data_IF_261315863233
#
_entry.id   IF_261315863233
#
_cell.length_a   1.000
_cell.length_b   1.000
_cell.length_c   1.000
_cell.angle_alpha   90.00
_cell.angle_beta   90.00
_cell.angle_gamma   90.00
#
_symmetry.space_group_name_H-M   'P 1'
#
loop_
_entity.id
_entity.type
_entity.pdbx_description
1 polymer ?
#
# COMPACT_ATOMS: atom_id res chain seq x y z
N UNK A 1 24.90 43.06 4.64
CA UNK A 1 25.29 41.80 4.77
C UNK A 1 24.63 41.31 5.97
N UNK A 2 23.35 40.98 5.28
CA UNK A 2 22.25 40.16 5.98
C UNK A 2 22.53 38.26 5.88
N UNK A 3 23.10 38.15 6.62
CA UNK A 3 22.76 35.86 6.91
C UNK A 3 21.46 35.74 7.32
N UNK A 4 20.81 35.51 6.04
CA UNK A 4 19.66 34.12 6.71
C UNK A 4 19.58 32.82 6.62
N UNK A 5 19.83 32.58 8.19
CA UNK A 5 19.93 30.97 8.32
C UNK A 5 18.16 30.53 8.91
N UNK A 6 18.29 29.15 8.72
CA UNK A 6 17.45 28.39 9.27
C UNK A 6 16.13 27.89 8.16
N UNK A 7 15.53 26.85 8.34
CA UNK A 7 15.80 25.54 8.95
C UNK A 7 15.25 24.52 8.15
N UNK A 8 16.07 23.66 8.32
CA UNK A 8 15.20 22.16 7.14
C UNK A 8 14.88 21.44 8.27
N UNK A 9 13.81 21.10 8.45
CA UNK A 9 13.25 20.16 9.40
C UNK A 9 13.33 18.96 8.59
N UNK A 10 14.07 18.19 8.93
CA UNK A 10 14.47 16.79 8.41
C UNK A 10 13.28 15.93 9.14
N UNK A 11 12.14 15.25 8.64
CA UNK A 11 10.91 14.85 9.41
C UNK A 11 12.04 13.43 9.23
N UNK A 12 12.17 12.91 10.07
CA UNK A 12 12.70 11.17 10.98
C UNK A 12 11.65 10.58 10.59
N UNK A 13 11.59 9.71 9.30
CA UNK A 13 10.43 8.55 9.04
C UNK A 13 10.93 7.71 10.15
N UNK A 14 10.65 7.42 11.32
CA UNK A 14 10.68 5.99 12.30
C UNK A 14 10.17 4.63 11.57
N UNK A 15 10.52 4.21 10.78
CA UNK A 15 10.82 2.68 10.10
C UNK A 15 10.89 2.49 10.83
N UNK A 16 9.58 1.32 11.54
CA UNK A 16 10.15 0.36 12.57
C UNK A 16 9.67 -1.15 11.96
N UNK A 17 10.91 -1.78 11.63
CA UNK A 17 11.21 -2.94 11.15
C UNK A 17 10.27 -3.97 12.17
N UNK A 18 9.06 -4.25 11.24
CA UNK A 18 8.08 -5.64 11.61
C UNK A 18 8.62 -6.41 11.06
N UNK A 19 9.12 -7.71 11.96
CA UNK A 19 9.23 -8.83 11.60
C UNK A 19 8.44 -9.32 10.09
N UNK A 20 9.57 -9.10 8.61
CA UNK A 20 8.58 -9.91 7.59
C UNK A 20 8.13 -11.18 7.75
N UNK A 21 6.92 -11.27 7.98
CA UNK A 21 6.69 -12.76 7.80
C UNK A 21 6.21 -12.78 5.99
N UNK A 22 7.05 -13.60 4.93
CA UNK A 22 6.99 -13.68 4.09
C UNK A 22 5.16 -14.39 3.55
N UNK A 23 4.26 -12.94 3.87
CA UNK A 23 3.10 -12.94 3.62
C UNK A 23 2.99 -12.36 1.95
N UNK A 24 2.82 -13.68 1.15
CA UNK A 24 2.53 -13.63 -0.42
C UNK A 24 1.24 -13.34 -1.07
N UNK A 25 1.15 -12.12 -1.29
CA UNK A 25 -0.76 -11.73 -2.02
C UNK A 25 -0.32 -12.29 -3.49
N UNK A 26 -1.51 -13.16 -3.89
CA UNK A 26 -1.25 -13.79 -5.32
C UNK A 26 -2.57 -12.98 -5.59
N UNK A 27 -2.25 -12.38 -7.03
CA UNK A 27 -3.03 -11.83 -7.82
C UNK A 27 -3.10 -12.78 -9.17
N UNK A 28 -2.29 -14.12 -9.86
CA UNK A 28 -2.05 -14.84 -11.10
C UNK A 28 -3.56 -15.20 -11.42
N UNK A 29 -4.47 -15.60 -10.39
CA UNK A 29 -5.87 -15.98 -10.60
C UNK A 29 -7.12 -15.27 -11.31
N UNK A 30 -6.45 -13.37 -10.97
CA UNK A 30 -7.14 -12.29 -11.17
C UNK A 30 -7.65 -12.25 -12.05
N UNK A 31 -8.44 -11.65 -13.10
CA UNK A 31 -8.34 -10.49 -14.21
C UNK A 31 -8.63 -9.09 -13.56
N UNK A 32 -7.20 -8.46 -13.04
CA UNK A 32 -7.58 -7.24 -12.75
C UNK A 32 -8.06 -6.04 -13.81
N UNK A 33 -8.07 -6.33 -15.15
CA UNK A 33 -8.55 -5.51 -15.88
C UNK A 33 -9.86 -5.22 -15.51
N UNK A 34 -10.55 -6.30 -14.92
CA UNK A 34 -12.34 -5.68 -14.31
C UNK A 34 -12.80 -5.31 -13.04
N UNK A 35 -13.63 -5.21 -12.91
CA UNK A 35 -14.19 -4.59 -11.45
C UNK A 35 -14.08 -5.57 -10.68
N UNK A 36 -14.55 -6.48 -11.19
CA UNK A 36 -14.24 -8.01 -9.62
C UNK A 36 -12.86 -8.14 -9.56
N UNK A 37 -12.08 -8.57 -10.26
CA UNK A 37 -10.92 -9.12 -10.23
C UNK A 37 -9.62 -7.81 -9.37
N UNK A 38 -9.94 -6.54 -9.64
CA UNK A 38 -9.21 -5.20 -8.78
C UNK A 38 -9.76 -5.09 -7.31
N UNK A 39 -11.33 -5.68 -7.21
CA UNK A 39 -11.67 -5.33 -5.63
C UNK A 39 -11.40 -6.95 -4.84
N UNK A 40 -11.05 -8.08 -5.58
CA UNK A 40 -11.00 -9.15 -5.05
C UNK A 40 -8.81 -8.80 -4.78
N UNK A 41 -8.15 -8.01 -5.24
CA UNK A 41 -6.50 -7.73 -4.92
C UNK A 41 -6.96 -7.11 -4.15
N UNK A 42 -7.37 -5.82 -3.86
CA UNK A 42 -7.69 -5.04 -2.55
C UNK A 42 -8.25 -5.52 -1.32
N UNK A 43 -8.91 -6.70 -1.59
CA UNK A 43 -9.85 -7.62 -0.78
C UNK A 43 -8.63 -8.42 -0.03
N UNK A 44 -8.07 -8.94 -0.75
CA UNK A 44 -6.81 -9.71 -0.11
C UNK A 44 -5.25 -8.74 0.09
N UNK A 45 -5.25 -7.74 -0.05
CA UNK A 45 -4.49 -6.67 0.41
C UNK A 45 -4.74 -6.20 1.88
N UNK A 46 -6.32 -5.88 1.72
CA UNK A 46 -6.46 -5.52 3.25
C UNK A 46 -6.37 -6.90 3.99
N UNK A 47 -6.82 -8.22 3.71
CA UNK A 47 -6.70 -9.32 5.11
C UNK A 47 -4.91 -9.09 5.38
N UNK A 48 -3.85 -8.75 4.45
CA UNK A 48 -2.56 -9.03 5.00
C UNK A 48 -2.15 -7.70 5.87
N UNK A 49 -3.01 -6.65 5.09
CA UNK A 49 -2.40 -5.78 6.06
C UNK A 49 -3.46 -5.56 7.47
N UNK A 50 -4.02 -6.29 7.90
CA UNK A 50 -5.30 -6.47 8.79
C UNK A 50 -4.07 -7.03 10.05
N UNK A 51 -3.69 -8.50 9.06
CA UNK A 51 -2.53 -9.24 10.08
C UNK A 51 -1.09 -8.36 9.99
N UNK A 52 -0.71 -8.19 9.40
CA UNK A 52 0.51 -6.98 9.44
C UNK A 52 0.18 -6.45 10.39
N UNK A 53 -0.80 -4.98 10.73
CA UNK A 53 -0.39 -4.12 11.32
C UNK A 53 -2.09 -4.22 12.62
N UNK A 54 -2.23 -5.61 13.11
CA UNK A 54 -2.83 -6.07 14.40
C UNK A 54 -2.62 -5.47 15.68
N UNK A 55 -1.77 -5.78 16.03
CA UNK A 55 -0.65 -4.94 17.36
C UNK A 55 -0.59 -3.22 17.31
N UNK A 56 -0.68 -2.56 16.65
CA UNK A 56 -0.51 -1.18 16.09
C UNK A 56 -1.81 -0.53 17.00
N UNK A 57 -1.38 1.01 17.46
CA UNK A 57 -2.60 1.98 18.02
C UNK A 57 -3.49 2.17 16.61
N UNK A 58 -4.48 2.81 16.67
CA UNK A 58 -5.68 2.96 15.63
C UNK A 58 -5.01 4.03 14.77
N UNK A 59 -4.62 4.76 14.76
CA UNK A 59 -3.45 5.95 13.77
C UNK A 59 -2.29 4.92 12.98
N UNK A 60 -1.40 4.55 14.02
CA UNK A 60 -0.53 3.62 13.39
C UNK A 60 -1.17 2.23 12.47
N UNK A 61 -1.83 1.84 12.87
CA UNK A 61 -2.59 0.89 12.52
C UNK A 61 -3.27 1.59 10.84
N UNK A 62 -3.87 2.49 10.84
CA UNK A 62 -4.12 3.28 9.48
C UNK A 62 -2.97 3.51 8.29
N UNK A 63 -1.96 4.03 9.00
CA UNK A 63 -1.03 4.53 8.31
C UNK A 63 -0.15 3.02 7.83
N UNK A 64 0.00 2.19 8.57
CA UNK A 64 0.77 0.75 8.54
C UNK A 64 -0.20 0.28 6.82
N UNK A 65 -1.61 0.21 7.19
CA UNK A 65 -2.46 -0.60 6.43
C UNK A 65 -2.18 0.34 4.74
N UNK A 66 -2.08 1.90 4.85
CA UNK A 66 -1.74 2.18 3.65
C UNK A 66 -0.72 2.19 3.28
N UNK A 67 0.21 1.78 3.84
CA UNK A 67 1.97 1.49 3.76
C UNK A 67 1.89 0.19 3.18
N UNK A 68 1.05 -0.58 3.36
CA UNK A 68 1.33 -2.70 3.23
C UNK A 68 0.11 -2.20 1.23
N UNK A 69 -0.25 -1.41 1.17
CA UNK A 69 -1.12 -0.72 0.19
C UNK A 69 -0.91 -0.59 -1.15
N UNK A 70 0.32 0.34 -0.67
CA UNK A 70 1.13 1.34 -1.60
C UNK A 70 2.38 0.33 -1.93
N UNK A 71 3.07 -0.69 -1.18
CA UNK A 71 3.82 -1.36 -1.13
C UNK A 71 3.48 -2.56 -1.89
N UNK A 72 2.18 -3.15 -1.93
CA UNK A 72 1.75 -4.31 -3.05
C UNK A 72 1.47 -3.55 -4.06
N UNK A 73 0.83 -2.84 -4.23
CA UNK A 73 0.38 -2.25 -5.51
C UNK A 73 1.87 -2.00 -6.46
N UNK A 74 2.96 -1.04 -5.69
CA UNK A 74 4.38 -0.97 -6.51
C UNK A 74 5.20 -2.00 -6.58
N UNK A 75 4.68 -3.64 -5.94
CA UNK A 75 5.36 -4.66 -6.23
C UNK A 75 4.73 -5.65 -7.49
N UNK A 76 3.60 -4.51 -8.46
CA UNK A 76 2.98 -5.03 -9.52
C UNK A 76 3.88 -4.98 -10.21
N UNK A 77 3.79 -5.90 -11.73
CA UNK A 77 4.67 -5.72 -12.66
C UNK A 77 3.97 -4.95 -13.18
N UNK A 78 4.61 -3.79 -14.18
CA UNK A 78 3.91 -2.83 -15.19
C UNK A 78 2.90 -2.69 -15.56
N UNK A 79 2.81 -4.02 -16.14
CA UNK A 79 1.42 -4.39 -16.99
C UNK A 79 0.17 -4.80 -15.80
N UNK A 80 -0.01 -5.51 -14.91
CA UNK A 80 -0.34 -5.74 -13.81
C UNK A 80 -0.70 -4.44 -12.91
N UNK A 81 0.08 -3.51 -12.88
CA UNK A 81 -0.41 -1.98 -12.27
C UNK A 81 -1.25 -1.56 -13.52
N UNK A 82 -1.10 -0.89 -14.55
CA UNK A 82 -2.09 -0.65 -15.52
C UNK A 82 -3.40 -0.78 -15.67
N UNK A 83 -3.53 -2.81 -15.81
CA UNK A 83 -4.92 -3.91 -15.81
C UNK A 83 -5.23 -3.25 -13.94
N UNK A 84 -4.97 -3.51 -13.56
CA UNK A 84 -5.41 -3.28 -11.68
C UNK A 84 -6.17 -1.16 -11.78
N UNK A 85 -5.27 -0.51 -12.61
CA UNK A 85 -5.71 0.75 -12.41
C UNK A 85 -6.82 0.45 -13.50
N UNK A 86 -6.90 0.28 -14.53
CA UNK A 86 -8.48 0.00 -15.41
C UNK A 86 -9.54 -0.57 -14.55
N UNK A 87 -9.35 -1.68 -13.74
CA UNK A 87 -10.04 -2.17 -13.32
C UNK A 87 -10.88 -1.50 -12.07
N UNK A 88 -10.18 -0.66 -10.93
CA UNK A 88 -10.13 0.05 -10.25
C UNK A 88 -11.06 0.83 -10.33
N UNK A 89 -10.75 2.32 -11.85
CA UNK A 89 -11.54 2.89 -11.69
C UNK A 89 -13.14 3.50 -12.10
N UNK A 90 -13.35 1.83 -12.78
CA UNK A 90 -15.34 1.59 -12.42
C UNK A 90 -15.49 1.76 -11.53
N UNK A 91 -14.90 1.50 -9.98
CA UNK A 91 -15.67 1.70 -8.89
C UNK A 91 -16.14 3.60 -8.31
N UNK A 92 -15.00 4.22 -9.35
CA UNK A 92 -14.77 5.46 -8.61
C UNK A 92 -15.89 6.39 -9.35
N UNK A 93 -16.61 6.09 -10.47
CA UNK A 93 -17.87 6.87 -11.21
C UNK A 93 -19.17 6.03 -11.62
#
# INVERSE_FOLDING_TARGET
MFRIVSLTAAAVLAASAASASDLRISYGDLDLATRDGAARLDTRIRQVADQLCANRTPLERLACRAGVRDEALSNLPAHARTEYARGSRSFEA
#
